data_IF_348470082107
#
_entry.id   IF_348470082107
#
_cell.length_a   1.000
_cell.length_b   1.000
_cell.length_c   1.000
_cell.angle_alpha   90.00
_cell.angle_beta   90.00
_cell.angle_gamma   90.00
#
_symmetry.space_group_name_H-M   'P 1'
#
loop_
_entity.id
_entity.type
_entity.pdbx_description
1 polymer ?
#
# COMPACT_ATOMS: atom_id res chain seq x y z
N UNK A 1 -31.68 -50.48 -21.64
CA UNK A 1 -30.75 -49.51 -21.90
C UNK A 1 -29.99 -48.66 -21.48
N UNK A 2 -28.94 -48.65 -20.77
CA UNK A 2 -28.17 -47.77 -20.03
C UNK A 2 -27.32 -46.73 -20.78
N UNK A 3 -28.06 -45.59 -20.05
CA UNK A 3 -27.71 -44.51 -20.61
C UNK A 3 -26.51 -44.29 -19.67
N UNK A 4 -25.27 -44.44 -19.89
CA UNK A 4 -24.08 -43.93 -18.98
C UNK A 4 -24.08 -42.78 -19.26
N UNK A 5 -24.71 -41.53 -19.19
CA UNK A 5 -24.61 -40.33 -18.98
C UNK A 5 -23.25 -40.23 -19.02
N UNK A 6 -22.58 -39.42 -20.27
CA UNK A 6 -21.22 -38.91 -20.17
C UNK A 6 -20.58 -37.63 -18.87
N UNK A 7 -20.51 -38.02 -17.59
CA UNK A 7 -19.82 -36.78 -17.13
C UNK A 7 -18.68 -36.30 -17.77
N UNK A 8 -19.02 -35.59 -18.56
CA UNK A 8 -17.76 -35.02 -18.88
C UNK A 8 -17.34 -33.66 -18.09
N UNK A 9 -16.18 -33.81 -17.41
CA UNK A 9 -15.41 -33.68 -16.79
C UNK A 9 -14.88 -32.16 -16.76
N UNK A 10 -15.78 -31.08 -16.33
CA UNK A 10 -15.77 -29.74 -16.53
C UNK A 10 -14.67 -29.30 -15.93
N UNK A 11 -13.79 -28.93 -17.01
CA UNK A 11 -12.40 -28.39 -16.42
C UNK A 11 -12.30 -26.91 -16.99
N UNK A 12 -11.38 -25.62 -16.67
CA UNK A 12 -11.32 -24.26 -17.13
C UNK A 12 -9.83 -24.69 -17.87
N UNK A 13 -10.25 -23.91 -18.88
CA UNK A 13 -9.24 -23.36 -19.46
C UNK A 13 -7.87 -22.53 -18.99
N UNK A 14 -6.64 -22.50 -19.80
CA UNK A 14 -5.83 -21.90 -19.25
C UNK A 14 -6.77 -20.27 -18.77
N UNK A 15 -6.73 -19.48 -18.16
CA UNK A 15 -6.93 -18.12 -18.18
C UNK A 15 -6.06 -17.43 -18.57
N UNK A 16 -5.32 -17.76 -19.09
CA UNK A 16 -4.36 -16.02 -20.06
C UNK A 16 -3.16 -15.64 -19.87
N UNK A 17 -2.70 -14.67 -20.03
CA UNK A 17 -1.36 -14.21 -19.13
C UNK A 17 -2.39 -12.71 -18.84
N UNK A 18 -1.78 -12.27 -17.25
CA UNK A 18 -2.17 -11.33 -16.73
C UNK A 18 -0.62 -10.41 -17.09
N UNK A 19 -0.94 -9.20 -17.82
CA UNK A 19 -0.01 -8.11 -18.23
C UNK A 19 0.64 -7.22 -16.68
N UNK A 20 1.95 -6.97 -16.51
CA UNK A 20 2.12 -6.82 -15.60
C UNK A 20 2.06 -7.23 -14.43
N UNK A 21 2.06 -8.71 -14.08
CA UNK A 21 1.52 -9.27 -13.03
C UNK A 21 1.93 -11.18 -13.65
N UNK A 22 1.52 -11.69 -12.27
CA UNK A 22 1.30 -13.28 -11.99
C UNK A 22 -0.31 -13.97 -11.55
N UNK A 23 -0.44 -14.77 -12.14
CA UNK A 23 -1.57 -15.58 -11.75
C UNK A 23 -0.78 -16.92 -10.82
N UNK A 24 -1.73 -16.91 -9.77
CA UNK A 24 -1.29 -18.13 -8.46
C UNK A 24 -2.47 -18.93 -8.67
N UNK A 25 -2.54 -20.22 -8.61
CA UNK A 25 -3.45 -21.40 -8.39
C UNK A 25 -3.86 -20.94 -6.83
N UNK A 26 -4.93 -21.41 -5.90
CA UNK A 26 -5.02 -21.60 -4.60
C UNK A 26 -5.27 -22.84 -4.71
N UNK A 27 -4.39 -23.39 -3.94
CA UNK A 27 -4.15 -24.92 -3.12
C UNK A 27 -4.98 -25.13 -2.14
N UNK A 28 -5.46 -25.76 -1.12
CA UNK A 28 -5.76 -26.39 0.48
C UNK A 28 -5.14 -26.05 0.83
N UNK A 29 -3.22 -26.16 0.95
CA UNK A 29 -2.24 -25.78 1.93
C UNK A 29 -1.46 -23.97 1.61
N UNK A 30 -1.60 -24.08 0.37
CA UNK A 30 -0.52 -23.11 0.04
C UNK A 30 -0.93 -21.91 -1.66
N UNK A 31 -0.48 -21.02 -1.64
CA UNK A 31 -0.54 -20.74 -3.46
C UNK A 31 0.58 -21.22 -3.98
N UNK A 32 0.47 -21.31 -5.06
CA UNK A 32 1.56 -21.88 -6.49
C UNK A 32 1.50 -21.18 -7.36
N UNK A 33 2.51 -20.65 -8.25
CA UNK A 33 2.27 -20.27 -9.52
C UNK A 33 1.90 -20.67 -10.23
N UNK A 34 1.09 -20.20 -11.27
CA UNK A 34 0.14 -20.91 -12.42
C UNK A 34 0.76 -21.01 -13.12
N UNK A 35 1.04 -22.83 -13.93
CA UNK A 35 1.88 -22.75 -15.11
C UNK A 35 0.59 -23.22 -16.34
N UNK A 36 1.19 -22.73 -17.56
CA UNK A 36 0.28 -22.64 -18.55
C UNK A 36 -0.36 -24.24 -19.06
N UNK A 37 0.73 -25.32 -18.48
CA UNK A 37 0.61 -26.75 -18.39
C UNK A 37 -0.81 -27.18 -17.33
N UNK A 38 -0.96 -26.13 -16.73
CA UNK A 38 -2.06 -26.99 -15.69
C UNK A 38 -3.40 -26.63 -16.64
N UNK A 39 -3.85 -26.36 -17.33
CA UNK A 39 -5.05 -26.14 -18.37
C UNK A 39 -6.27 -27.17 -17.86
N UNK A 40 -6.40 -28.60 -17.35
CA UNK A 40 -7.48 -29.17 -16.03
C UNK A 40 -7.39 -28.95 -14.78
N UNK A 41 -7.90 -27.61 -14.27
CA UNK A 41 -8.27 -27.50 -13.49
C UNK A 41 -10.01 -28.08 -13.09
N UNK A 42 -10.33 -28.54 -12.44
CA UNK A 42 -11.47 -28.97 -12.41
C UNK A 42 -12.91 -27.38 -12.20
N UNK A 43 -14.07 -27.92 -11.69
CA UNK A 43 -14.52 -27.39 -10.55
C UNK A 43 -14.32 -26.70 -9.63
N UNK A 44 -14.66 -25.25 -9.14
CA UNK A 44 -14.84 -24.79 -7.51
C UNK A 44 -12.89 -24.87 -7.61
N UNK A 45 -12.08 -24.93 -8.10
CA UNK A 45 -11.02 -24.02 -8.56
C UNK A 45 -10.25 -22.80 -8.43
N UNK A 46 -10.04 -22.55 -7.79
CA UNK A 46 -9.54 -20.68 -7.91
C UNK A 46 -7.83 -20.59 -7.54
N UNK A 47 -8.06 -19.12 -8.39
CA UNK A 47 -6.51 -18.57 -9.16
C UNK A 47 -6.75 -17.33 -8.53
N UNK A 48 -5.82 -16.59 -7.41
CA UNK A 48 -5.17 -15.18 -7.47
C UNK A 48 -4.66 -14.74 -8.54
N UNK A 49 -4.97 -13.04 -8.44
CA UNK A 49 -4.01 -12.18 -9.32
C UNK A 49 -3.01 -11.67 -8.24
N UNK A 50 -1.88 -11.07 -9.08
CA UNK A 50 -0.59 -10.40 -8.22
C UNK A 50 -0.42 -9.30 -9.21
N UNK A 51 -0.33 -8.19 -9.16
CA UNK A 51 0.62 -7.06 -9.97
C UNK A 51 1.91 -7.18 -9.90
N UNK A 52 2.83 -7.20 -10.84
CA UNK A 52 4.26 -6.86 -10.27
C UNK A 52 4.91 -5.42 -9.34
N UNK A 53 5.82 -5.27 -8.76
CA UNK A 53 6.50 -3.86 -8.22
C UNK A 53 5.75 -2.42 -8.52
N UNK A 54 5.21 -1.72 -8.22
CA UNK A 54 5.00 -0.45 -8.89
C UNK A 54 3.49 -0.67 -9.73
N UNK A 55 2.53 -1.45 -10.15
CA UNK A 55 1.80 -1.77 -10.29
C UNK A 55 0.56 -1.86 -9.35
N UNK A 56 -0.95 -1.29 -10.05
CA UNK A 56 -1.71 -1.58 -8.35
C UNK A 56 -2.77 -2.62 -9.40
N UNK A 57 -3.39 -3.87 -8.58
CA UNK A 57 -4.51 -4.63 -9.44
C UNK A 57 -5.52 -3.61 -9.05
N UNK A 58 -6.60 -3.52 -10.31
CA UNK A 58 -7.59 -3.02 -11.08
C UNK A 58 -8.63 -3.78 -11.18
N UNK A 59 -9.72 -4.38 -10.32
CA UNK A 59 -10.79 -5.76 -10.75
C UNK A 59 -10.69 -6.42 -9.56
N UNK A 60 -10.90 -7.72 -9.96
CA UNK A 60 -11.05 -8.82 -8.88
C UNK A 60 -10.12 -9.42 -8.53
N UNK A 61 -9.77 -9.54 -7.13
CA UNK A 61 -8.67 -10.23 -6.65
C UNK A 61 -7.97 -11.86 -7.14
N UNK A 62 -9.06 -12.47 -7.48
CA UNK A 62 -9.03 -14.07 -8.08
C UNK A 62 -10.05 -14.15 -8.78
N UNK A 63 -10.42 -15.66 -9.63
CA UNK A 63 -11.12 -16.14 -10.19
C UNK A 63 -11.72 -17.75 -9.68
N UNK A 64 -12.74 -18.08 -9.78
CA UNK A 64 -13.31 -19.23 -9.20
C UNK A 64 -13.44 -19.96 -10.82
N UNK A 65 -13.14 -21.73 -11.09
CA UNK A 65 -13.70 -22.14 -12.24
C UNK A 65 -15.06 -22.71 -12.01
N UNK A 66 -16.15 -22.32 -12.63
CA UNK A 66 -17.63 -22.20 -13.14
C UNK A 66 -17.90 -23.06 -13.90
N UNK A 67 -18.25 -23.59 -13.87
CA UNK A 67 -18.78 -24.39 -15.12
C UNK A 67 -18.00 -24.26 -16.52
N UNK A 68 -16.40 -24.57 -16.36
CA UNK A 68 -15.81 -24.48 -17.25
C UNK A 68 -14.98 -23.11 -17.47
N UNK A 69 -15.64 -22.34 -16.99
CA UNK A 69 -15.06 -20.95 -17.49
C UNK A 69 -14.76 -20.11 -16.08
N UNK A 70 -13.57 -19.44 -16.10
CA UNK A 70 -13.07 -18.54 -15.14
C UNK A 70 -14.21 -17.14 -14.70
N UNK A 71 -14.46 -16.89 -13.60
CA UNK A 71 -15.62 -16.26 -13.10
C UNK A 71 -14.43 -15.85 -11.65
N UNK A 72 -15.08 -14.48 -11.56
CA UNK A 72 -14.90 -13.28 -12.63
C UNK A 72 -14.46 -13.37 -13.43
N UNK A 73 -14.24 -12.99 -14.65
CA UNK A 73 -14.06 -13.10 -16.16
C UNK A 73 -12.41 -12.17 -15.89
N UNK A 74 -11.29 -12.87 -15.99
CA UNK A 74 -10.26 -12.53 -16.16
C UNK A 74 -9.44 -10.82 -17.13
N UNK A 75 -10.44 -11.11 -18.11
CA UNK A 75 -10.55 -9.68 -18.80
C UNK A 75 -11.22 -8.44 -17.68
N UNK A 76 -11.59 -8.38 -17.25
CA UNK A 76 -11.93 -7.25 -16.18
C UNK A 76 -11.05 -6.96 -14.94
N UNK A 77 -9.56 -7.74 -15.30
CA UNK A 77 -8.37 -7.49 -14.43
C UNK A 77 -7.47 -6.68 -14.88
N UNK A 78 -6.87 -6.16 -14.63
CA UNK A 78 -5.64 -4.66 -15.24
C UNK A 78 -4.94 -4.67 -14.04
N UNK A 79 -3.38 -4.75 -14.47
CA UNK A 79 -2.47 -4.17 -13.24
C UNK A 79 -2.28 -2.56 -14.23
N UNK A 80 -2.54 -1.57 -13.30
CA UNK A 80 -2.36 -0.20 -13.92
C UNK A 80 -0.90 0.22 -12.96
N UNK A 81 -0.16 0.69 -13.72
CA UNK A 81 1.37 1.65 -13.15
C UNK A 81 1.20 2.51 -11.97
N UNK A 82 1.11 2.57 -11.01
CA UNK A 82 0.97 3.50 -9.53
C UNK A 82 2.60 4.37 -9.46
N UNK A 83 2.46 5.70 -9.78
CA UNK A 83 3.23 6.02 -9.47
C UNK A 83 3.32 6.30 -8.00
N UNK A 84 4.39 6.22 -7.18
CA UNK A 84 4.57 6.04 -6.18
C UNK A 84 4.85 7.59 -5.61
N UNK A 85 4.71 8.02 -6.44
CA UNK A 85 4.61 10.33 -5.83
C UNK A 85 3.02 10.39 -5.49
N UNK A 86 2.16 9.42 -6.26
CA UNK A 86 0.58 10.38 -6.21
C UNK A 86 0.10 8.93 -4.94
N UNK A 87 0.68 7.74 -4.47
CA UNK A 87 0.23 7.31 -3.21
C UNK A 87 1.03 7.58 -1.67
N UNK A 88 1.85 8.40 -1.88
CA UNK A 88 2.46 9.40 -0.46
C UNK A 88 1.24 10.10 -0.44
N UNK A 89 0.18 9.58 0.30
CA UNK A 89 -0.44 10.36 1.27
C UNK A 89 0.57 10.57 2.48
N UNK A 90 0.67 12.03 2.84
CA UNK A 90 1.79 12.37 4.01
C UNK A 90 1.20 11.65 5.11
N UNK A 91 0.23 10.97 5.27
CA UNK A 91 -0.36 10.02 6.31
C UNK A 91 0.45 8.98 6.68
N UNK A 92 0.24 8.12 5.74
CA UNK A 92 0.99 6.92 5.85
C UNK A 92 2.69 6.48 6.59
N UNK A 93 3.65 7.56 6.15
CA UNK A 93 4.89 7.39 6.46
C UNK A 93 4.48 8.09 8.18
N UNK A 94 3.26 8.63 8.54
CA UNK A 94 3.19 8.84 9.93
C UNK A 94 2.66 7.63 11.45
N UNK A 95 1.72 6.64 9.96
CA UNK A 95 1.28 5.58 10.79
C UNK A 95 2.09 4.05 11.72
N UNK A 96 3.37 4.28 11.08
CA UNK A 96 4.23 3.04 11.86
C UNK A 96 4.56 3.47 13.06
N UNK A 97 3.81 5.07 13.69
CA UNK A 97 4.68 5.31 15.50
C UNK A 97 3.40 6.03 16.07
N UNK A 98 2.59 5.33 15.68
CA UNK A 98 0.95 5.62 16.12
C UNK A 98 0.20 4.41 16.69
N UNK A 99 0.26 3.16 16.78
CA UNK A 99 -0.27 2.21 17.27
C UNK A 99 -0.58 2.42 19.35
N UNK A 100 -1.31 3.29 19.60
CA UNK A 100 -2.41 3.27 20.26
C UNK A 100 -2.15 3.48 21.59
N UNK A 101 -0.94 4.30 22.33
CA UNK A 101 -1.09 5.09 23.49
C UNK A 101 -1.00 6.46 23.33
N UNK A 102 -1.52 7.21 22.49
CA UNK A 102 -1.04 9.07 22.72
C UNK A 102 -2.20 9.69 22.70
N UNK A 103 -3.40 9.51 22.06
CA UNK A 103 -4.94 10.32 22.54
C UNK A 103 -5.20 10.78 23.97
N UNK A 104 -5.58 10.37 24.95
CA UNK A 104 -5.78 10.83 25.88
C UNK A 104 -4.77 11.96 27.10
N UNK A 105 -3.57 12.36 26.44
CA UNK A 105 -2.90 13.19 27.53
C UNK A 105 -2.64 14.48 27.32
N UNK A 106 -2.93 15.00 25.20
CA UNK A 106 -2.23 16.26 24.31
C UNK A 106 -3.42 17.30 25.04
N UNK A 107 -4.54 17.31 24.99
CA UNK A 107 -5.52 18.51 24.52
C UNK A 107 -5.25 19.14 25.65
N UNK A 108 -4.84 20.12 26.62
CA UNK A 108 -4.71 21.43 27.62
C UNK A 108 -4.28 22.34 27.56
N UNK A 109 -3.36 22.64 26.60
CA UNK A 109 -2.25 24.27 26.67
C UNK A 109 -1.63 24.63 25.07
N UNK A 110 -2.76 24.75 24.54
CA UNK A 110 -2.14 25.26 23.84
C UNK A 110 -1.83 27.53 23.51
N UNK A 111 -2.45 28.03 24.88
CA UNK A 111 -2.78 29.24 24.73
C UNK A 111 -1.36 29.53 25.70
N UNK A 112 -0.96 29.08 26.40
CA UNK A 112 0.56 29.00 27.17
C UNK A 112 1.77 29.00 26.45
N UNK A 113 1.87 27.86 25.33
CA UNK A 113 3.14 27.81 24.91
C UNK A 113 3.15 28.37 23.33
N UNK A 114 2.46 29.51 23.02
CA UNK A 114 2.49 30.52 22.36
C UNK A 114 3.41 31.66 22.89
N UNK A 115 2.56 31.88 24.00
CA UNK A 115 3.34 33.10 24.90
C UNK A 115 4.98 32.55 25.34
N UNK A 116 4.99 31.74 25.61
CA UNK A 116 6.24 31.34 26.28
C UNK A 116 7.71 31.25 25.42
N UNK A 117 7.00 30.92 24.07
CA UNK A 117 8.10 31.05 22.57
C UNK A 117 8.06 32.44 22.47
N UNK A 118 7.28 33.22 22.37
CA UNK A 118 7.50 34.84 21.86
C UNK A 118 8.69 35.36 22.79
N UNK A 119 8.17 35.30 24.41
CA UNK A 119 9.23 35.80 24.97
C UNK A 119 10.95 35.28 25.32
N UNK A 120 10.69 34.20 24.64
CA UNK A 120 11.85 33.32 24.70
C UNK A 120 12.90 34.12 23.24
N UNK A 121 12.29 34.31 22.33
CA UNK A 121 12.88 34.38 20.77
C UNK A 121 13.39 35.81 21.08
N UNK A 122 12.49 37.21 21.57
CA UNK A 122 12.64 38.12 22.32
C UNK A 122 14.09 38.10 22.41
N UNK A 123 14.24 37.72 23.88
CA UNK A 123 15.25 37.50 24.65
C UNK A 123 16.45 36.69 23.73
N UNK A 124 16.10 35.92 23.08
CA UNK A 124 17.64 35.42 22.28
C UNK A 124 17.86 36.54 21.34
N UNK A 125 16.82 37.30 20.85
CA UNK A 125 17.46 38.46 19.57
C UNK A 125 17.86 39.91 20.58
N UNK A 126 17.50 39.76 21.55
CA UNK A 126 18.25 40.91 22.85
C UNK A 126 19.36 41.05 23.05
N UNK A 127 19.80 38.97 23.58
CA UNK A 127 21.50 38.35 23.55
C UNK A 127 22.40 38.77 22.40
N UNK A 128 21.73 38.48 21.26
CA UNK A 128 22.53 38.84 20.10
C UNK A 128 23.02 40.38 19.89
N UNK A 129 21.91 40.88 19.91
CA UNK A 129 22.24 42.51 19.78
C UNK A 129 23.53 42.99 21.02
N UNK A 130 23.07 42.55 21.98
CA UNK A 130 24.19 42.78 22.86
C UNK A 130 25.43 42.19 23.06
N UNK A 131 25.78 40.92 22.67
CA UNK A 131 27.02 40.55 21.44
C UNK A 131 27.42 41.00 20.48
N UNK A 132 26.75 41.65 19.74
CA UNK A 132 27.42 42.54 18.22
C UNK A 132 27.81 44.07 19.30
N UNK A 133 27.98 44.59 19.88
CA UNK A 133 27.52 45.69 20.70
C UNK A 133 28.94 45.51 21.74
N UNK A 134 29.24 44.37 21.97
CA UNK A 134 30.48 44.18 22.18
C UNK A 134 31.75 43.76 21.81
N UNK A 135 31.14 43.09 20.99
CA UNK A 135 31.87 43.16 19.15
C UNK A 135 32.50 44.38 18.98
N UNK A 136 31.31 44.93 18.20
CA UNK A 136 31.85 46.67 18.16
C UNK A 136 33.08 47.13 19.09
N UNK A 137 32.68 47.27 20.27
CA UNK A 137 33.35 47.59 21.88
C UNK A 137 35.18 47.08 21.39
N UNK A 138 35.11 46.35 21.28
CA UNK A 138 36.23 45.61 20.89
C UNK A 138 37.62 46.16 20.05
N UNK A 139 36.66 46.33 18.90
CA UNK A 139 37.50 47.06 17.79
C UNK A 139 37.62 48.56 17.16
N UNK A 140 38.07 49.05 18.55
CA UNK A 140 37.47 50.38 18.65
C UNK A 140 38.88 50.85 19.51
N UNK A 141 39.51 50.00 20.30
CA UNK A 141 40.48 50.11 21.30
C UNK A 141 42.10 49.68 20.97
N UNK A 142 42.21 50.10 19.19
CA UNK A 142 43.83 50.26 19.46
C UNK A 142 44.08 51.72 18.75
#
# INVERSE_FOLDING_TARGET
MNHRGNLAKINCAFPGHLENGKIFYVGTLAEYTYHPYMSNLGQNKQIRYECDKSFKLMGPNGSTCINGNWKPNIKLVKCVKVNHLSEINLNDTLKTELDENIISIGLKNERKAKSLFRSNVQRRLKLRRLRNRNHMRQSTAK
#
